data_IF_106025699293
#
_entry.id   IF_106025699293
#
_cell.length_a   1.000
_cell.length_b   1.000
_cell.length_c   1.000
_cell.angle_alpha   90.00
_cell.angle_beta   90.00
_cell.angle_gamma   90.00
#
_symmetry.space_group_name_H-M   'P 1'
#
loop_
_entity.id
_entity.type
_entity.pdbx_description
1 polymer ?
#
# COMPACT_ATOMS: atom_id res chain seq x y z
N UNK A 1 -74.60 -37.84 -30.96
CA UNK A 1 -76.28 -37.58 -31.43
C UNK A 1 -76.24 -36.67 -30.07
N UNK A 2 -77.09 -35.77 -29.81
CA UNK A 2 -76.73 -34.28 -30.36
C UNK A 2 -77.11 -33.40 -28.55
N UNK A 3 -77.35 -32.17 -28.68
CA UNK A 3 -77.86 -31.65 -28.77
C UNK A 3 -77.44 -29.62 -28.98
N UNK A 4 -77.51 -29.41 -29.93
CA UNK A 4 -77.46 -27.62 -29.80
C UNK A 4 -78.78 -27.07 -29.17
N UNK A 5 -77.47 -25.87 -28.19
CA UNK A 5 -78.87 -25.10 -27.81
C UNK A 5 -78.47 -23.07 -27.84
N UNK A 6 -78.63 -22.60 -28.89
CA UNK A 6 -78.86 -21.11 -29.19
C UNK A 6 -78.94 -20.28 -27.99
N UNK A 7 -78.85 -19.56 -27.79
CA UNK A 7 -79.72 -18.18 -27.11
C UNK A 7 -79.15 -16.91 -27.43
N UNK A 8 -79.52 -16.20 -28.04
CA UNK A 8 -79.68 -14.91 -28.70
C UNK A 8 -79.59 -14.12 -27.72
N UNK A 9 -78.83 -12.76 -27.75
CA UNK A 9 -79.46 -11.25 -27.72
C UNK A 9 -78.47 -10.69 -25.93
N UNK A 10 -78.28 -9.59 -26.90
CA UNK A 10 -78.35 -8.23 -26.53
C UNK A 10 -77.55 -7.09 -26.01
N UNK A 11 -77.24 -6.40 -26.80
CA UNK A 11 -76.25 -5.43 -26.89
C UNK A 11 -76.07 -4.40 -25.73
N UNK A 12 -74.95 -3.68 -25.09
CA UNK A 12 -75.22 -2.67 -24.46
C UNK A 12 -73.65 -2.24 -24.76
N UNK A 13 -73.53 -1.04 -25.53
CA UNK A 13 -72.63 -0.24 -25.93
C UNK A 13 -72.06 0.77 -24.80
N UNK A 14 -70.86 0.44 -23.87
CA UNK A 14 -70.59 1.58 -22.81
C UNK A 14 -69.09 1.76 -23.71
N UNK A 15 -69.31 3.09 -23.65
CA UNK A 15 -68.12 4.03 -24.56
C UNK A 15 -67.38 4.24 -23.43
N UNK A 16 -66.08 3.76 -23.54
CA UNK A 16 -64.64 3.76 -22.22
C UNK A 16 -64.25 4.79 -23.07
N UNK A 17 -64.43 6.31 -22.06
CA UNK A 17 -63.77 7.23 -21.68
C UNK A 17 -61.74 7.11 -21.87
N UNK A 18 -60.85 6.94 -22.40
CA UNK A 18 -59.64 6.37 -22.29
C UNK A 18 -59.21 8.08 -21.79
N UNK A 19 -59.21 8.01 -20.36
CA UNK A 19 -58.78 9.48 -19.57
C UNK A 19 -56.69 8.94 -19.92
N UNK A 20 -56.08 9.63 -20.98
CA UNK A 20 -54.54 10.02 -21.16
C UNK A 20 -54.09 10.71 -19.77
N UNK A 21 -53.75 10.11 -18.57
CA UNK A 21 -52.83 10.66 -17.82
C UNK A 21 -51.60 11.43 -18.23
N UNK A 22 -51.19 12.63 -17.94
CA UNK A 22 -49.59 12.36 -17.94
C UNK A 22 -48.61 11.38 -17.55
N UNK A 23 -47.87 11.01 -18.58
CA UNK A 23 -46.82 9.91 -17.67
C UNK A 23 -46.09 11.33 -17.30
N UNK A 24 -45.70 11.65 -15.70
CA UNK A 24 -44.56 11.82 -15.02
C UNK A 24 -43.51 11.14 -15.25
N UNK A 25 -42.62 11.95 -16.21
CA UNK A 25 -41.40 11.24 -15.97
C UNK A 25 -40.72 11.83 -14.52
N UNK A 26 -40.74 10.73 -13.70
CA UNK A 26 -40.34 10.62 -12.27
C UNK A 26 -39.15 10.76 -12.86
N UNK A 27 -38.08 12.05 -12.50
CA UNK A 27 -36.55 12.43 -12.45
C UNK A 27 -35.94 11.37 -11.66
N UNK A 28 -35.52 10.55 -12.00
CA UNK A 28 -34.78 9.24 -11.12
C UNK A 28 -33.89 10.41 -10.16
N UNK A 29 -33.91 11.18 -8.98
CA UNK A 29 -32.68 11.75 -8.50
C UNK A 29 -31.82 10.62 -8.02
N UNK A 30 -30.71 10.30 -8.89
CA UNK A 30 -29.98 9.76 -8.20
C UNK A 30 -29.25 10.34 -6.89
N UNK A 31 -29.21 9.37 -5.64
CA UNK A 31 -28.70 10.09 -4.81
C UNK A 31 -27.35 10.89 -5.07
N UNK A 32 -26.64 11.55 -5.42
CA UNK A 32 -25.21 12.68 -5.45
C UNK A 32 -25.14 12.39 -4.15
N UNK A 33 -25.68 11.54 -2.89
CA UNK A 33 -24.94 12.07 -1.68
C UNK A 33 -23.45 11.18 -1.53
N UNK A 34 -23.43 12.93 -1.19
CA UNK A 34 -21.88 12.20 -0.59
C UNK A 34 -21.91 11.59 0.44
N UNK A 35 -21.32 10.34 0.85
CA UNK A 35 -21.43 9.03 2.11
C UNK A 35 -20.77 10.52 3.03
N UNK A 36 -21.82 11.21 3.74
CA UNK A 36 -20.77 11.92 4.70
C UNK A 36 -19.99 10.76 5.90
N UNK A 37 -19.27 10.64 5.56
CA UNK A 37 -18.64 9.96 7.09
C UNK A 37 -18.70 10.42 8.41
N UNK A 38 -19.80 9.63 8.65
CA UNK A 38 -19.83 10.08 10.60
C UNK A 38 -19.10 9.39 11.54
N UNK A 39 -18.87 10.43 12.50
CA UNK A 39 -17.94 10.41 13.89
C UNK A 39 -18.46 9.71 14.89
N UNK A 40 -17.89 8.82 15.79
CA UNK A 40 -16.41 8.65 15.97
C UNK A 40 -16.17 7.27 15.00
N UNK A 41 -14.74 7.04 14.47
CA UNK A 41 -14.53 5.92 13.37
C UNK A 41 -13.69 5.45 14.43
N UNK A 42 -13.39 4.31 14.40
CA UNK A 42 -13.14 2.90 14.96
C UNK A 42 -12.34 2.33 13.85
N UNK A 43 -10.68 1.91 13.74
CA UNK A 43 -10.26 0.79 13.21
C UNK A 43 -9.10 0.41 13.72
N UNK A 44 -8.84 -1.05 13.22
CA UNK A 44 -8.06 -1.74 14.64
C UNK A 44 -6.58 -1.52 14.10
N UNK A 45 -5.98 -1.10 13.01
CA UNK A 45 -4.37 -0.88 12.72
C UNK A 45 -3.30 -2.17 12.75
N UNK A 46 -2.32 -1.80 12.97
CA UNK A 46 -1.47 -2.89 13.53
C UNK A 46 -0.63 -2.95 15.59
N UNK A 47 -1.39 -1.89 15.62
CA UNK A 47 -1.19 -1.20 16.91
C UNK A 47 -2.42 -2.88 18.06
N UNK A 48 -1.67 -2.78 19.30
CA UNK A 48 -2.87 -3.67 19.84
C UNK A 48 -4.21 -3.68 20.61
N UNK A 49 -4.13 -2.00 20.60
CA UNK A 49 -5.84 -1.35 20.80
C UNK A 49 -5.86 -0.61 19.49
N UNK A 50 -7.80 -0.79 19.27
CA UNK A 50 -8.26 0.05 18.07
C UNK A 50 -8.02 1.21 18.30
N UNK A 51 -7.94 2.29 17.32
CA UNK A 51 -7.27 3.64 17.21
C UNK A 51 -8.94 4.08 16.78
N UNK A 52 -9.18 5.34 17.65
CA UNK A 52 -10.65 5.95 17.91
C UNK A 52 -10.55 7.48 17.07
N UNK A 53 -10.97 7.36 16.15
CA UNK A 53 -10.84 8.85 16.31
C UNK A 53 -12.44 9.94 16.14
N UNK A 54 -12.51 10.53 17.30
CA UNK A 54 -14.12 10.93 17.87
C UNK A 54 -14.31 12.00 16.90
N UNK A 55 -13.69 12.93 15.92
CA UNK A 55 -14.21 13.37 15.18
C UNK A 55 -13.06 13.97 13.69
N UNK A 56 -13.65 14.34 12.47
CA UNK A 56 -12.49 13.95 12.04
C UNK A 56 -11.43 15.10 11.53
N UNK A 57 -10.24 14.42 11.64
CA UNK A 57 -8.75 15.01 11.97
C UNK A 57 -8.57 15.83 11.22
N UNK A 58 -8.51 17.33 11.48
CA UNK A 58 -7.72 18.55 11.00
C UNK A 58 -6.64 18.98 11.40
N UNK A 59 -5.72 17.86 12.01
CA UNK A 59 -4.49 18.32 12.27
C UNK A 59 -3.88 17.03 12.01
N UNK A 60 -2.82 16.36 11.30
CA UNK A 60 -2.41 14.82 10.63
C UNK A 60 -0.84 15.34 11.07
N UNK A 61 -0.28 14.74 12.06
CA UNK A 61 0.98 14.09 11.75
C UNK A 61 1.16 12.56 11.35
N UNK A 62 2.10 12.80 9.96
CA UNK A 62 2.11 11.60 9.54
C UNK A 62 4.17 11.30 9.73
N UNK A 63 4.55 9.92 10.41
CA UNK A 63 6.00 10.03 10.97
C UNK A 63 6.58 9.17 10.27
N UNK A 64 6.27 8.02 9.14
CA UNK A 64 6.49 7.24 8.03
C UNK A 64 6.39 8.10 6.36
N UNK A 65 7.28 7.92 5.39
CA UNK A 65 6.87 8.71 4.21
C UNK A 65 6.06 7.90 3.99
N UNK A 66 5.76 6.67 3.87
CA UNK A 66 4.78 5.71 3.31
C UNK A 66 3.09 6.01 3.50
N UNK A 67 3.15 6.21 5.12
CA UNK A 67 1.87 7.39 5.71
C UNK A 67 1.52 8.70 4.97
N UNK A 68 2.86 9.28 4.87
CA UNK A 68 2.45 10.45 4.60
C UNK A 68 1.94 10.67 2.80
N UNK A 69 2.50 9.46 2.15
CA UNK A 69 1.92 9.57 0.77
C UNK A 69 0.86 9.26 1.04
N UNK A 70 -0.40 8.21 1.56
CA UNK A 70 -1.45 7.28 1.80
C UNK A 70 -2.33 8.45 2.08
N UNK A 71 -1.69 9.86 3.35
CA UNK A 71 -2.54 10.93 3.22
C UNK A 71 -2.70 12.02 2.34
N UNK A 72 -1.65 12.23 1.73
CA UNK A 72 -2.00 13.00 0.09
C UNK A 72 -2.81 12.06 -0.71
N UNK A 73 -2.47 11.39 -0.75
CA UNK A 73 -3.26 10.39 -2.11
C UNK A 73 -4.50 10.12 -2.03
N UNK A 74 -4.84 10.11 -0.43
CA UNK A 74 -6.69 10.39 0.31
C UNK A 74 -6.91 11.74 0.44
N UNK A 75 -6.05 12.64 -0.36
CA UNK A 75 -6.69 14.33 -0.48
C UNK A 75 -6.23 15.11 0.88
N UNK A 76 -5.97 14.32 1.84
CA UNK A 76 -5.97 15.11 2.95
C UNK A 76 -4.79 16.03 3.57
N UNK A 77 -4.55 15.64 2.12
CA UNK A 77 -2.80 16.66 2.12
C UNK A 77 -2.70 18.12 2.86
N UNK A 78 -3.64 19.30 2.96
CA UNK A 78 -4.07 20.55 3.71
C UNK A 78 -4.27 20.41 4.85
N UNK A 79 -4.10 18.96 5.60
CA UNK A 79 -4.67 18.68 7.03
C UNK A 79 -3.19 18.25 7.33
N UNK A 80 -1.59 17.69 6.96
CA UNK A 80 -0.79 17.50 7.17
C UNK A 80 0.23 18.89 8.24
N UNK A 81 0.30 18.48 9.52
CA UNK A 81 1.19 19.63 10.11
C UNK A 81 2.55 19.05 10.37
N UNK A 82 2.74 18.23 10.20
CA UNK A 82 4.02 16.91 10.89
C UNK A 82 4.00 16.14 9.27
N UNK A 83 5.62 15.94 9.46
CA UNK A 83 6.20 15.08 8.06
C UNK A 83 7.42 14.66 8.38
N UNK A 84 7.57 13.09 7.77
CA UNK A 84 9.19 12.85 8.24
C UNK A 84 10.08 13.77 7.42
N UNK A 85 11.16 13.58 7.42
CA UNK A 85 12.56 14.21 6.57
C UNK A 85 12.44 13.77 5.37
N UNK A 86 11.90 12.50 5.23
CA UNK A 86 12.24 11.60 3.59
C UNK A 86 11.23 12.55 2.73
N UNK A 87 9.98 13.20 2.73
CA UNK A 87 9.33 13.77 2.27
C UNK A 87 9.25 15.05 1.59
N UNK A 88 10.29 15.56 2.21
CA UNK A 88 10.76 17.13 1.56
C UNK A 88 11.61 16.92 0.29
N UNK A 89 12.65 16.18 0.30
CA UNK A 89 13.53 16.08 -0.68
C UNK A 89 13.56 15.71 -1.91
N UNK A 90 12.09 15.49 -2.51
CA UNK A 90 11.79 15.10 -3.82
C UNK A 90 11.77 14.09 -4.28
N UNK A 91 10.76 13.39 -4.74
CA UNK A 91 10.54 12.35 -5.85
C UNK A 91 8.45 11.48 -5.00
N UNK A 92 8.39 12.43 -3.73
CA UNK A 92 6.87 12.36 -3.43
C UNK A 92 6.45 13.11 -4.81
N UNK A 93 4.83 12.67 -4.49
CA UNK A 93 3.75 13.34 -5.48
C UNK A 93 4.02 14.96 -5.50
N UNK A 94 4.27 15.37 -6.88
CA UNK A 94 4.60 16.56 -6.96
C UNK A 94 4.67 18.10 -6.40
N UNK A 95 3.79 17.73 -5.24
CA UNK A 95 3.11 18.96 -4.51
C UNK A 95 3.97 18.53 -2.97
N UNK A 96 5.01 19.15 -2.33
CA UNK A 96 5.15 19.15 -0.78
C UNK A 96 4.01 19.80 -0.33
N UNK A 97 3.23 19.65 0.83
CA UNK A 97 2.81 20.38 1.79
C UNK A 97 3.47 21.60 1.71
N UNK A 98 2.40 22.69 2.14
CA UNK A 98 2.90 24.28 2.44
C UNK A 98 4.00 24.46 3.21
N UNK A 99 4.54 25.57 3.19
CA UNK A 99 5.53 26.24 4.25
C UNK A 99 5.46 25.88 5.55
N UNK A 100 4.54 25.70 6.50
CA UNK A 100 3.93 25.60 7.76
C UNK A 100 3.89 24.28 8.45
N UNK A 101 4.67 22.95 7.27
CA UNK A 101 4.49 22.03 7.79
C UNK A 101 6.15 21.46 8.33
N UNK A 102 6.08 20.65 9.46
CA UNK A 102 7.17 20.43 10.42
C UNK A 102 7.56 19.35 10.02
N UNK A 103 8.85 19.56 9.84
CA UNK A 103 9.94 17.70 9.70
C UNK A 103 9.98 17.26 11.53
N UNK A 104 9.19 15.86 12.01
CA UNK A 104 8.54 15.79 13.10
C UNK A 104 9.34 14.32 13.33
N UNK A 105 10.08 13.57 11.85
CA UNK A 105 10.48 12.10 12.37
C UNK A 105 11.90 12.20 11.30
N UNK A 106 12.81 11.40 11.62
CA UNK A 106 13.81 11.42 10.75
C UNK A 106 14.22 9.84 11.17
N UNK A 107 15.34 9.17 10.06
CA UNK A 107 15.78 7.74 10.45
C UNK A 107 15.04 6.98 11.45
N UNK A 108 13.26 6.70 11.53
CA UNK A 108 12.71 5.88 12.52
C UNK A 108 12.81 6.56 14.31
N UNK A 109 12.81 7.62 14.09
CA UNK A 109 13.41 8.68 15.13
C UNK A 109 12.24 9.45 15.29
N UNK A 110 11.46 9.61 16.34
CA UNK A 110 10.10 10.85 16.29
C UNK A 110 10.59 11.62 17.27
N UNK A 111 10.41 12.84 17.17
CA UNK A 111 10.84 14.38 17.76
C UNK A 111 9.33 14.32 18.36
N UNK A 112 9.52 13.92 19.72
CA UNK A 112 8.15 13.86 20.83
C UNK A 112 7.81 15.50 20.87
N UNK A 113 8.45 16.52 21.56
CA UNK A 113 8.37 17.50 21.43
C UNK A 113 7.70 18.56 20.57
N UNK A 114 8.26 18.37 19.63
CA UNK A 114 7.68 18.74 18.04
C UNK A 114 6.44 18.14 17.84
N UNK A 115 6.33 16.70 17.72
CA UNK A 115 4.79 16.46 17.65
C UNK A 115 4.00 17.17 18.37
N UNK A 116 4.01 16.63 19.70
CA UNK A 116 3.50 17.41 20.71
C UNK A 116 2.83 19.20 20.41
N UNK A 117 4.03 19.70 20.49
CA UNK A 117 3.96 21.39 19.82
C UNK A 117 3.05 21.86 18.87
N UNK A 118 3.07 20.84 17.79
CA UNK A 118 1.56 20.41 16.43
C UNK A 118 0.14 20.20 17.19
N UNK A 119 0.04 19.80 18.19
CA UNK A 119 -1.78 19.77 18.42
C UNK A 119 -1.93 18.84 17.83
N UNK A 120 -1.66 17.62 17.18
CA UNK A 120 -2.01 16.85 16.17
C UNK A 120 -3.56 16.31 16.90
N UNK A 121 -4.75 15.80 16.06
CA UNK A 121 -5.38 15.20 16.47
C UNK A 121 -5.27 13.53 15.88
N UNK A 122 -4.59 13.63 14.75
CA UNK A 122 -4.21 12.13 14.57
C UNK A 122 -2.59 12.30 14.30
N UNK A 123 -1.78 10.98 14.95
CA UNK A 123 -0.40 10.72 14.90
C UNK A 123 -0.41 9.10 13.44
N UNK A 124 -0.58 9.20 12.47
CA UNK A 124 0.12 8.36 11.93
C UNK A 124 1.31 7.66 12.31
N UNK A 125 1.60 6.34 12.45
CA UNK A 125 3.28 5.81 12.49
C UNK A 125 2.83 4.46 11.81
N UNK A 126 4.10 3.63 11.76
CA UNK A 126 4.17 2.28 11.60
C UNK A 126 4.88 1.58 12.18
N UNK A 127 5.05 0.06 12.56
CA UNK A 127 5.84 -0.95 13.30
C UNK A 127 7.07 -0.37 12.50
N UNK A 128 7.82 -1.11 14.05
CA UNK A 128 9.46 -0.52 13.83
C UNK A 128 9.95 0.68 14.59
N UNK A 129 8.81 1.84 15.03
CA UNK A 129 9.26 2.62 15.78
C UNK A 129 9.47 2.64 17.20
N UNK A 130 9.97 3.51 17.47
CA UNK A 130 10.02 3.02 19.31
C UNK A 130 8.54 3.42 19.89
N UNK A 131 8.41 2.51 20.61
CA UNK A 131 6.75 2.56 21.44
C UNK A 131 6.94 3.69 22.29
N UNK A 132 7.51 3.66 23.21
CA UNK A 132 7.58 4.68 24.00
C UNK A 132 7.58 6.34 23.60
N UNK A 133 8.13 6.33 22.56
CA UNK A 133 8.33 7.71 22.10
C UNK A 133 7.10 7.79 21.48
N UNK A 134 6.34 6.81 20.70
CA UNK A 134 4.72 7.00 20.50
C UNK A 134 4.16 7.23 21.42
N UNK A 135 3.81 6.43 22.48
CA UNK A 135 3.33 6.70 23.69
C UNK A 135 3.19 7.80 24.60
N UNK A 136 4.72 7.82 24.11
CA UNK A 136 5.20 10.09 25.01
C UNK A 136 4.16 10.83 23.55
N UNK A 137 4.27 10.57 22.48
CA UNK A 137 3.81 11.71 21.49
C UNK A 137 2.52 11.90 21.86
N UNK A 138 1.76 10.38 21.77
CA UNK A 138 0.20 10.40 22.05
C UNK A 138 -0.18 11.05 23.43
N UNK A 139 -0.22 10.60 24.50
CA UNK A 139 0.11 11.28 25.64
C UNK A 139 -0.20 12.75 25.89
N UNK A 140 1.39 13.57 24.84
CA UNK A 140 1.62 14.65 25.67
C UNK A 140 0.44 15.63 25.04
N UNK A 141 0.11 15.12 23.30
CA UNK A 141 -0.72 15.81 22.63
C UNK A 141 -2.07 15.20 22.47
N UNK A 142 -2.53 14.43 23.25
CA UNK A 142 -3.85 13.81 23.49
C UNK A 142 -4.31 13.32 21.95
N UNK A 143 -3.22 12.88 20.96
CA UNK A 143 -4.09 12.77 19.28
C UNK A 143 -4.64 11.46 19.66
N UNK A 144 -5.69 10.55 18.61
CA UNK A 144 -5.47 9.15 17.86
C UNK A 144 -4.23 9.22 17.86
N UNK A 145 -3.62 7.46 17.82
CA UNK A 145 -2.17 6.82 17.44
C UNK A 145 -3.26 6.04 16.58
N UNK A 146 -2.96 6.00 14.96
CA UNK A 146 -2.94 5.05 14.19
C UNK A 146 -1.66 4.38 13.98
N UNK A 147 -1.23 2.98 14.10
CA UNK A 147 0.07 2.19 13.54
C UNK A 147 -0.82 1.42 12.63
N UNK A 148 -0.02 1.89 11.49
CA UNK A 148 0.01 1.03 10.09
C UNK A 148 0.20 0.05 10.04
N UNK A 149 -0.62 -0.80 9.15
CA UNK A 149 -0.19 -2.21 8.78
C UNK A 149 1.03 -1.88 7.68
N UNK A 150 1.81 -2.62 7.84
CA UNK A 150 3.13 -2.34 6.65
C UNK A 150 3.59 -3.61 6.16
N UNK A 151 3.51 -4.84 6.69
CA UNK A 151 4.12 -6.14 6.26
C UNK A 151 4.13 -6.47 5.07
N UNK A 152 3.01 -6.27 4.17
CA UNK A 152 2.57 -6.83 3.15
C UNK A 152 1.98 -6.29 2.12
N UNK A 153 1.43 -6.34 0.90
CA UNK A 153 0.91 -5.59 -0.10
C UNK A 153 -0.76 -5.84 0.43
N UNK A 154 -0.94 -6.35 0.99
CA UNK A 154 -2.39 -7.07 1.63
C UNK A 154 -2.72 -5.72 2.76
N UNK A 155 -1.67 -5.69 3.44
CA UNK A 155 -1.77 -4.49 4.85
C UNK A 155 -1.63 -3.48 4.37
N UNK A 156 -0.92 -2.94 3.07
CA UNK A 156 -1.11 -1.82 2.43
C UNK A 156 -2.36 -1.23 2.36
N UNK A 157 -3.24 -2.15 1.48
CA UNK A 157 -4.44 -1.99 1.03
C UNK A 157 -5.37 -1.51 2.14
N UNK A 158 -5.32 -3.19 3.04
CA UNK A 158 -6.19 -2.47 4.16
C UNK A 158 -5.57 -1.27 5.28
N UNK A 159 -4.71 -0.72 5.15
CA UNK A 159 -4.24 0.66 5.84
C UNK A 159 -4.60 1.84 4.79
N UNK A 160 -4.75 1.77 3.59
CA UNK A 160 -5.50 2.64 2.74
C UNK A 160 -6.96 2.95 2.85
N UNK A 161 -7.87 1.75 3.22
CA UNK A 161 -8.38 1.73 3.61
C UNK A 161 -9.16 2.12 5.23
N UNK A 162 -8.47 1.41 6.02
CA UNK A 162 -8.79 1.93 7.36
C UNK A 162 -8.31 3.89 7.79
N UNK A 163 -7.35 4.11 7.06
CA UNK A 163 -6.86 5.90 6.81
C UNK A 163 -8.07 6.41 6.40
N UNK A 164 -8.29 6.15 5.38
CA UNK A 164 -9.55 6.70 4.89
C UNK A 164 -10.75 7.01 5.33
N UNK A 165 -11.42 5.66 6.14
CA UNK A 165 -12.40 6.11 7.12
C UNK A 165 -12.00 6.71 8.72
N UNK A 166 -10.64 6.98 9.02
CA UNK A 166 -10.17 8.27 9.74
C UNK A 166 -9.76 9.44 9.74
N UNK A 167 -9.15 9.47 8.44
CA UNK A 167 -9.71 10.98 7.76
C UNK A 167 -10.59 11.25 7.00
N UNK A 168 -11.50 10.58 7.15
CA UNK A 168 -13.16 10.99 6.02
C UNK A 168 -12.94 10.71 5.27
N UNK A 169 -12.41 10.05 4.03
CA UNK A 169 -11.97 10.20 2.82
C UNK A 169 -12.44 9.11 2.31
N UNK A 170 -13.52 7.82 2.67
CA UNK A 170 -13.81 6.89 2.11
C UNK A 170 -13.56 6.14 0.68
N UNK A 171 -14.30 7.63 -0.20
CA UNK A 171 -14.20 7.44 -1.56
C UNK A 171 -13.06 7.32 -1.97
N UNK A 172 -11.97 8.17 -1.97
CA UNK A 172 -10.54 8.57 -2.22
C UNK A 172 -9.92 7.17 -1.77
N UNK A 173 -10.14 6.59 -0.64
CA UNK A 173 -9.49 5.17 -0.56
C UNK A 173 -9.71 3.96 -0.92
N UNK A 174 -10.96 3.96 -1.05
CA UNK A 174 -11.48 3.27 -2.18
C UNK A 174 -10.86 2.99 -3.85
N UNK A 175 -10.29 4.09 -4.17
CA UNK A 175 -10.33 4.48 -5.98
C UNK A 175 -8.38 4.36 -5.66
N UNK A 176 -8.11 4.63 -4.20
CA UNK A 176 -6.29 4.86 -3.99
C UNK A 176 -6.22 3.02 -4.10
N UNK A 177 -7.21 2.06 -3.32
CA UNK A 177 -7.08 0.67 -3.12
C UNK A 177 -7.18 0.54 -4.69
N UNK A 178 -7.90 0.23 -5.46
CA UNK A 178 -8.65 -0.25 -6.58
C UNK A 178 -7.41 0.03 -7.42
N UNK A 179 -6.59 1.00 -7.59
CA UNK A 179 -5.67 1.46 -8.00
C UNK A 179 -4.54 0.30 -7.95
N UNK A 180 -4.23 0.24 -6.72
CA UNK A 180 -3.12 -0.71 -5.93
C UNK A 180 -3.26 -1.67 -6.44
N UNK A 181 -4.50 -2.39 -6.54
CA UNK A 181 -4.91 -4.15 -6.91
C UNK A 181 -4.96 -3.81 -8.08
N UNK A 182 -5.51 -3.33 -9.08
CA UNK A 182 -5.13 -3.11 -11.08
C UNK A 182 -3.58 -3.02 -10.83
N UNK A 183 -2.57 -2.73 -10.24
CA UNK A 183 -1.29 -2.62 -10.38
C UNK A 183 -0.54 -3.84 -10.47
N UNK A 184 -1.04 -4.48 -8.64
CA UNK A 184 -0.59 -5.64 -8.57
C UNK A 184 -1.32 -6.84 -9.60
N UNK A 185 -1.85 -6.88 -9.61
CA UNK A 185 -2.82 -7.96 -10.47
C UNK A 185 -2.04 -7.62 -12.23
N UNK A 186 -1.94 -6.53 -12.72
CA UNK A 186 -1.47 -6.41 -13.76
C UNK A 186 0.20 -7.57 -14.59
N UNK A 187 0.69 -6.92 -12.98
CA UNK A 187 2.30 -7.98 -12.57
C UNK A 187 2.19 -9.12 -12.50
N UNK A 188 1.32 -9.40 -11.66
CA UNK A 188 1.27 -10.91 -11.37
C UNK A 188 0.54 -11.79 -12.47
N UNK A 189 -0.08 -11.18 -13.50
CA UNK A 189 -0.52 -11.69 -14.40
C UNK A 189 0.75 -11.74 -15.44
N UNK A 190 1.57 -10.85 -15.52
CA UNK A 190 2.71 -10.72 -16.54
C UNK A 190 3.32 -11.75 -16.07
N UNK A 191 3.48 -12.33 -14.98
CA UNK A 191 4.17 -13.35 -14.76
C UNK A 191 3.66 -14.77 -14.54
N UNK A 192 2.78 -15.15 -14.50
CA UNK A 192 1.74 -15.93 -14.48
C UNK A 192 2.06 -17.06 -15.42
N UNK A 193 2.27 -18.76 -14.77
CA UNK A 193 3.08 -19.34 -15.13
C UNK A 193 4.60 -19.74 -15.34
N UNK A 194 5.33 -18.37 -14.81
CA UNK A 194 6.41 -18.63 -15.19
C UNK A 194 7.16 -19.37 -13.93
N UNK A 195 8.09 -20.28 -14.25
CA UNK A 195 8.95 -20.75 -13.04
C UNK A 195 9.89 -19.64 -12.18
N UNK A 196 9.68 -19.92 -10.18
CA UNK A 196 9.86 -19.39 -9.32
C UNK A 196 11.45 -19.17 -9.19
N UNK A 197 11.99 -17.82 -9.29
CA UNK A 197 13.39 -17.21 -9.16
C UNK A 197 13.79 -17.61 -7.62
N UNK A 198 14.75 -18.83 -7.14
CA UNK A 198 15.79 -18.72 -6.04
C UNK A 198 16.30 -17.30 -6.24
N UNK A 199 16.33 -16.45 -4.64
CA UNK A 199 17.00 -15.27 -4.63
C UNK A 199 16.90 -14.91 -3.36
N UNK A 200 18.22 -14.53 -3.58
CA UNK A 200 18.96 -13.82 -2.45
C UNK A 200 18.59 -12.04 -2.32
N UNK A 201 18.42 -11.44 -1.43
CA UNK A 201 18.01 -9.91 -1.50
C UNK A 201 19.12 -9.58 0.24
N UNK A 202 19.47 -8.92 -0.32
CA UNK A 202 20.74 -8.42 0.45
C UNK A 202 20.19 -6.93 1.21
N UNK A 203 20.38 -6.56 2.22
CA UNK A 203 19.82 -5.09 2.69
C UNK A 203 21.15 -4.51 3.20
N UNK A 204 22.60 -5.06 2.98
CA UNK A 204 23.45 -4.47 2.94
C UNK A 204 24.50 -5.56 3.98
N UNK A 205 25.80 -6.33 3.54
CA UNK A 205 26.62 -6.57 4.17
C UNK A 205 26.50 -8.23 3.91
N UNK A 206 25.35 -8.36 3.46
CA UNK A 206 24.97 -10.05 2.93
C UNK A 206 24.03 -9.87 4.41
N UNK A 207 23.31 -8.49 4.80
CA UNK A 207 21.96 -9.10 5.69
C UNK A 207 20.67 -9.00 5.09
N UNK A 208 19.77 -10.43 5.23
CA UNK A 208 18.91 -10.98 4.04
C UNK A 208 17.84 -10.20 5.16
N UNK A 209 16.75 -10.01 3.65
CA UNK A 209 15.31 -9.15 3.87
C UNK A 209 14.87 -10.14 4.67
N UNK A 210 14.08 -9.61 5.67
CA UNK A 210 12.72 -10.97 6.39
C UNK A 210 12.00 -11.20 5.38
N UNK A 211 11.20 -12.32 5.29
CA UNK A 211 9.93 -13.00 4.34
C UNK A 211 8.75 -12.15 4.83
N UNK A 212 8.60 -12.01 6.12
CA UNK A 212 7.60 -11.57 6.67
C UNK A 212 8.09 -9.72 6.49
N UNK A 213 8.48 -8.93 5.47
CA UNK A 213 8.45 -7.74 5.55
C UNK A 213 7.99 -7.42 4.25
N UNK A 214 7.19 -6.35 3.91
CA UNK A 214 6.15 -5.57 2.64
C UNK A 214 7.59 -5.52 1.44
N UNK A 215 8.86 -5.74 1.76
CA UNK A 215 9.87 -6.50 0.74
C UNK A 215 10.11 -7.56 0.62
N UNK A 216 10.03 -8.39 1.31
CA UNK A 216 9.48 -10.02 1.50
C UNK A 216 8.52 -10.45 0.45
N UNK A 217 7.47 -9.58 1.28
CA UNK A 217 6.06 -10.22 0.17
C UNK A 217 6.22 -9.75 -1.45
N UNK A 218 6.94 -8.64 -1.28
CA UNK A 218 6.84 -8.22 -3.03
C UNK A 218 7.93 -9.10 -3.73
N UNK A 219 9.13 -9.58 -3.05
CA UNK A 219 9.59 -10.25 -3.71
C UNK A 219 8.53 -11.59 -4.01
N UNK A 220 8.03 -12.25 -3.16
CA UNK A 220 7.28 -13.53 -3.22
C UNK A 220 6.50 -13.27 -3.63
N UNK A 221 5.45 -12.39 -4.39
CA UNK A 221 4.49 -12.10 -5.01
C UNK A 221 5.29 -11.78 -6.68
N UNK A 222 6.16 -10.82 -7.03
CA UNK A 222 7.27 -11.09 -7.99
C UNK A 222 7.55 -12.37 -8.51
N UNK A 223 7.37 -13.65 -7.70
CA UNK A 223 7.60 -15.13 -8.38
C UNK A 223 8.68 -15.33 -7.85
N UNK A 224 9.70 -14.34 -6.76
CA UNK A 224 11.00 -14.54 -5.85
C UNK A 224 10.76 -16.07 -5.18
N UNK A 225 11.63 -16.79 -4.58
CA UNK A 225 11.71 -17.00 -3.24
C UNK A 225 13.03 -17.41 -2.62
N UNK A 226 12.57 -16.70 -1.92
CA UNK A 226 14.04 -16.09 -0.81
C UNK A 226 15.02 -17.71 -0.80
N UNK A 227 16.14 -17.61 -0.52
CA UNK A 227 17.33 -18.80 0.26
C UNK A 227 17.39 -18.25 1.89
N UNK A 228 17.02 -17.25 1.95
CA UNK A 228 17.22 -16.96 3.27
C UNK A 228 16.88 -17.82 3.99
N UNK A 229 15.44 -17.87 3.80
CA UNK A 229 13.92 -18.14 5.03
C UNK A 229 13.92 -17.56 5.86
N UNK A 230 12.75 -17.95 6.52
CA UNK A 230 11.97 -17.12 7.19
C UNK A 230 12.71 -16.46 8.51
N UNK A 231 14.06 -16.55 8.56
CA UNK A 231 14.58 -15.84 9.71
C UNK A 231 15.17 -14.81 9.56
N UNK A 232 14.36 -14.06 11.22
CA UNK A 232 14.74 -12.26 11.54
C UNK A 232 15.60 -12.20 11.82
N UNK A 233 17.06 -12.42 11.33
CA UNK A 233 18.12 -12.11 11.87
C UNK A 233 18.56 -10.61 11.19
N UNK A 234 19.17 -9.81 11.94
CA UNK A 234 19.90 -8.64 11.56
C UNK A 234 20.95 -9.58 11.29
N UNK A 235 21.57 -10.51 11.51
CA UNK A 235 22.95 -11.32 11.31
C UNK A 235 23.19 -10.93 9.70
N UNK A 236 24.72 -10.93 9.36
CA UNK A 236 24.92 -11.45 7.71
C UNK A 236 24.56 -12.87 7.84
N UNK A 237 24.40 -13.36 6.69
CA UNK A 237 24.20 -14.57 5.59
C UNK A 237 25.30 -15.12 5.48
N UNK A 238 25.34 -16.41 6.39
CA UNK A 238 26.68 -17.01 6.42
C UNK A 238 27.28 -17.76 4.62
N UNK A 239 28.26 -17.24 4.41
CA UNK A 239 28.67 -17.32 3.08
C UNK A 239 28.69 -18.58 2.22
N UNK A 240 29.47 -19.65 3.23
CA UNK A 240 29.42 -21.06 3.00
C UNK A 240 27.46 -21.20 2.34
N UNK A 241 26.84 -21.05 3.39
CA UNK A 241 25.35 -21.37 2.44
C UNK A 241 25.13 -20.49 2.12
N UNK A 242 25.60 -19.49 1.54
CA UNK A 242 24.63 -18.49 0.44
C UNK A 242 25.10 -19.25 -1.27
N UNK A 243 26.61 -19.65 -0.53
CA UNK A 243 27.19 -20.51 -1.99
C UNK A 243 26.64 -21.95 -2.22
N UNK A 244 26.22 -22.58 -0.79
CA UNK A 244 25.61 -23.80 -1.03
C UNK A 244 24.02 -23.84 -1.70
N UNK A 245 23.38 -22.23 -1.24
CA UNK A 245 22.06 -22.92 -1.44
C UNK A 245 22.03 -21.84 -3.12
N UNK A 246 23.32 -21.07 -3.73
CA UNK A 246 23.07 -20.98 -5.05
C UNK A 246 22.04 -20.24 -5.69
N UNK A 247 21.33 -18.58 -5.88
CA UNK A 247 20.67 -18.12 -6.05
C UNK A 247 20.49 -18.03 -7.59
N UNK A 248 19.37 -17.90 -8.28
CA UNK A 248 18.92 -17.11 -9.44
C UNK A 248 19.43 -16.54 -10.12
N UNK A 249 19.25 -15.19 -8.66
CA UNK A 249 18.67 -13.81 -8.34
C UNK A 249 19.87 -13.25 -7.40
N UNK A 250 20.54 -12.15 -7.37
CA UNK A 250 20.99 -12.04 -6.30
C UNK A 250 20.17 -10.17 -6.65
N UNK A 251 19.61 -9.78 -5.82
CA UNK A 251 19.13 -8.42 -5.57
C UNK A 251 19.67 -7.61 -4.22
N UNK A 252 19.73 -6.65 -4.38
CA UNK A 252 20.42 -5.52 -3.11
C UNK A 252 19.47 -4.10 -3.02
N UNK A 253 19.53 -4.05 -2.04
CA UNK A 253 18.65 -2.70 -2.03
C UNK A 253 19.48 -1.69 -2.13
N UNK A 254 19.15 -0.28 -2.35
CA UNK A 254 19.84 0.83 -2.49
C UNK A 254 21.18 1.00 -1.57
N UNK A 255 20.08 0.94 -0.66
CA UNK A 255 20.99 1.48 0.97
C UNK A 255 22.45 0.06 1.33
N UNK A 256 22.50 -1.10 0.11
CA UNK A 256 23.47 -2.02 0.72
C UNK A 256 24.81 -1.45 0.22
N UNK A 257 24.87 -0.32 -0.62
CA UNK A 257 26.09 0.08 -1.76
C UNK A 257 27.12 -1.29 -2.19
N UNK A 258 26.18 -2.59 -2.39
CA UNK A 258 26.86 -3.47 -3.01
C UNK A 258 26.72 -3.26 -4.78
N UNK A 259 27.82 -3.88 -4.83
CA UNK A 259 27.29 -3.83 -6.44
C UNK A 259 27.61 -5.27 -6.95
N UNK A 260 27.78 -5.42 -8.75
CA UNK A 260 27.98 -6.62 -9.40
C UNK A 260 29.57 -7.01 -9.24
N UNK A 261 30.06 -5.83 -9.31
CA UNK A 261 31.91 -5.61 -9.95
C UNK A 261 32.69 -6.21 -7.97
N UNK A 262 31.67 -5.90 -6.72
CA UNK A 262 32.09 -6.20 -5.50
C UNK A 262 31.97 -7.75 -5.69
N UNK A 263 30.76 -7.96 -5.84
CA UNK A 263 30.58 -9.24 -5.84
C UNK A 263 31.43 -10.36 -6.54
N UNK A 264 32.01 -10.42 -7.88
CA UNK A 264 32.74 -10.87 -9.09
C UNK A 264 34.14 -10.31 -8.21
N UNK A 265 34.01 -9.70 -7.09
CA UNK A 265 35.97 -9.07 -6.75
C UNK A 265 35.98 -10.04 -5.78
N UNK A 266 35.16 -10.31 -5.06
CA UNK A 266 35.10 -11.38 -3.70
C UNK A 266 34.89 -12.67 -4.19
N UNK A 267 35.72 -13.85 -3.84
CA UNK A 267 36.26 -15.02 -3.53
C UNK A 267 35.07 -15.90 -3.58
N UNK A 268 34.52 -15.33 -2.18
CA UNK A 268 33.07 -16.29 -1.63
C UNK A 268 31.96 -16.07 -2.62
N UNK A 269 31.78 -14.82 -3.15
CA UNK A 269 30.43 -14.72 -4.10
C UNK A 269 30.96 -14.74 -5.70
N UNK A 270 32.15 -14.61 -6.12
CA UNK A 270 32.18 -14.61 -7.71
C UNK A 270 31.61 -16.20 -8.32
N UNK A 271 31.45 -17.22 -7.94
CA UNK A 271 31.10 -18.33 -8.44
C UNK A 271 29.72 -18.55 -8.11
N UNK A 272 28.87 -17.80 -7.59
CA UNK A 272 27.55 -17.72 -7.37
C UNK A 272 26.85 -17.43 -8.93
N UNK A 273 25.86 -18.51 -9.20
CA UNK A 273 25.07 -18.18 -10.47
C UNK A 273 24.24 -16.83 -10.55
N UNK A 274 24.04 -16.23 -9.87
CA UNK A 274 23.52 -15.03 -9.88
C UNK A 274 24.66 -14.16 -10.54
N UNK A 275 26.21 -14.10 -10.01
CA UNK A 275 27.07 -12.99 -10.10
C UNK A 275 28.04 -13.33 -11.44
N UNK A 276 27.80 -15.06 -11.97
CA UNK A 276 28.37 -15.16 -13.48
C UNK A 276 27.51 -15.02 -14.00
N UNK A 277 25.88 -15.06 -14.28
CA UNK A 277 25.65 -14.76 -15.01
C UNK A 277 24.73 -12.86 -15.35
N UNK A 278 25.06 -12.51 -14.39
CA UNK A 278 25.40 -11.10 -14.56
C UNK A 278 23.59 -10.70 -14.17
N UNK A 279 22.86 -11.90 -13.18
CA UNK A 279 21.76 -11.74 -12.58
C UNK A 279 21.59 -11.07 -11.15
N UNK A 280 21.57 -9.61 -11.37
CA UNK A 280 22.59 -8.70 -10.74
C UNK A 280 21.33 -7.19 -10.39
N UNK A 281 20.20 -6.97 -9.55
CA UNK A 281 19.81 -5.60 -9.61
C UNK A 281 19.61 -5.11 -8.32
N UNK A 282 19.25 -3.75 -8.50
CA UNK A 282 19.56 -2.66 -7.25
C UNK A 282 17.80 -2.43 -7.08
N UNK A 283 17.37 -2.79 -5.96
CA UNK A 283 16.41 -2.27 -5.60
C UNK A 283 15.82 -1.17 -4.91
N UNK A 284 15.65 -0.07 -5.55
CA UNK A 284 15.06 1.02 -4.67
C UNK A 284 14.77 0.84 -3.61
N UNK A 285 15.25 1.53 -2.54
CA UNK A 285 14.45 1.50 -0.98
C UNK A 285 13.42 2.38 -0.80
N UNK A 286 13.23 2.99 -0.85
CA UNK A 286 12.37 4.29 -0.61
C UNK A 286 10.95 3.68 -1.73
N UNK A 287 11.31 2.95 -2.64
CA UNK A 287 10.17 2.36 -3.25
C UNK A 287 9.81 1.19 -2.78
N UNK A 288 10.52 0.46 -2.03
CA UNK A 288 10.35 -0.89 -1.93
C UNK A 288 9.82 -1.09 -0.23
N UNK A 289 10.92 -0.15 0.30
CA UNK A 289 10.14 -0.38 1.76
C UNK A 289 9.02 0.47 2.02
N UNK A 290 8.70 1.26 1.30
CA UNK A 290 7.53 2.43 1.77
C UNK A 290 6.02 1.81 1.82
N UNK A 291 5.05 1.46 2.74
CA UNK A 291 4.39 0.97 3.00
C UNK A 291 2.89 2.03 2.08
N UNK A 292 2.83 2.44 1.28
CA UNK A 292 2.02 3.51 0.83
C UNK A 292 1.72 2.97 -0.69
N UNK A 293 1.57 4.31 -1.08
CA UNK A 293 0.49 3.85 -2.79
C UNK A 293 0.95 3.40 -3.79
N UNK A 294 2.49 3.38 -3.84
CA UNK A 294 3.07 3.31 -5.15
C UNK A 294 4.02 1.34 -4.84
N UNK A 295 2.81 0.85 -3.74
CA UNK A 295 3.87 -0.40 -3.61
C UNK A 295 3.61 -1.32 -5.18
N UNK A 296 2.56 -1.07 -6.02
CA UNK A 296 2.44 -1.89 -6.92
C UNK A 296 3.88 -1.55 -8.55
N UNK A 297 4.22 -0.27 -8.20
CA UNK A 297 5.34 -0.14 -8.87
C UNK A 297 6.51 -0.57 -8.00
N UNK A 298 7.03 -0.89 -7.11
CA UNK A 298 7.46 -1.69 -6.52
C UNK A 298 7.73 -2.95 -6.63
N UNK A 299 6.77 -3.45 -6.80
CA UNK A 299 6.18 -5.11 -6.77
C UNK A 299 6.66 -5.20 -8.86
N UNK A 300 6.17 -4.61 -9.70
CA UNK A 300 6.95 -4.20 -10.73
C UNK A 300 8.25 -4.08 -11.07
N UNK A 301 9.01 -3.66 -10.11
CA UNK A 301 10.63 -3.18 -10.72
C UNK A 301 11.08 -4.42 -10.21
N UNK A 302 10.35 -5.38 -9.06
CA UNK A 302 11.03 -6.31 -8.33
C UNK A 302 11.23 -7.77 -9.47
N UNK A 303 9.23 -7.68 -10.05
CA UNK A 303 9.18 -8.72 -10.83
C UNK A 303 10.09 -8.35 -12.31
N UNK A 304 10.42 -7.39 -12.95
CA UNK A 304 11.05 -7.18 -14.19
C UNK A 304 12.81 -7.36 -13.75
N UNK A 305 13.06 -7.06 -12.52
CA UNK A 305 14.44 -7.59 -12.11
C UNK A 305 14.80 -9.25 -12.34
N UNK A 306 13.47 -9.74 -11.71
CA UNK A 306 13.79 -11.17 -11.91
C UNK A 306 13.07 -11.92 -12.86
N UNK A 307 12.26 -11.59 -13.76
CA UNK A 307 12.10 -11.61 -15.13
C UNK A 307 12.22 -11.17 -16.20
N UNK A 308 13.54 -10.36 -16.89
CA UNK A 308 13.65 -8.90 -17.62
C UNK A 308 12.91 -9.14 -19.09
N UNK A 309 12.69 -10.78 -19.30
CA UNK A 309 11.99 -10.70 -20.67
C UNK A 309 10.78 -10.53 -21.17
N UNK A 310 10.11 -10.68 -19.82
CA UNK A 310 8.42 -10.50 -19.23
C UNK A 310 8.12 -9.40 -19.50
N UNK A 311 8.85 -8.29 -19.04
CA UNK A 311 9.18 -6.48 -18.96
C UNK A 311 9.77 -5.80 -20.40
N UNK A 312 10.24 -6.39 -21.34
CA UNK A 312 10.89 -6.16 -22.23
C UNK A 312 9.41 -5.47 -23.13
N UNK A 313 9.73 -3.93 -23.16
CA UNK A 313 8.81 -3.99 -23.94
C UNK A 313 9.34 -3.99 -25.41
N UNK A 314 8.28 -4.72 -26.63
CA UNK A 314 8.94 -5.14 -27.87
C UNK A 314 9.06 -3.86 -28.84
N UNK A 315 10.48 -3.81 -28.91
CA UNK A 315 10.91 -3.05 -29.81
C UNK A 315 10.64 -3.24 -31.16
#
# INVERSE_FOLDING_TARGET
MPTVVTNRATGCAFLALLALGPVACGERVEPTGEIEQRYPVTVQGAGERPTVAPERPERIVALDPGAAELVIALGARDRLVGIPAGIRRGNGPRHAPGAAVQVVSANGQVQVDEVAGLEPDLIVATPGMDLLDLARAQRESGAALYVQPSSSVDDVLRATLELGFLVGEPVAAREVAEQIRMEVAAVEDTIAGLPPRTTFVDSGFFIPVPERSLLGDLVRRAGGRSIAGATPSPEPFPLDRLRRRNPQVYLATSESQVSLDDLRANPETAELRAVRRGRFAIIQSELANRPGPRVGRALEQIAAALYPNAFAEDG
#
